data_IF_417987930148
#
_entry.id   IF_417987930148
#
_cell.length_a   1.000
_cell.length_b   1.000
_cell.length_c   1.000
_cell.angle_alpha   90.00
_cell.angle_beta   90.00
_cell.angle_gamma   90.00
#
_symmetry.space_group_name_H-M   'P 1'
#
loop_
_entity.id
_entity.type
_entity.pdbx_description
1 polymer ?
#
# COMPACT_ATOMS: atom_id res chain seq x y z
N UNK A 1 -60.96 9.94 -17.88
CA UNK A 1 -59.44 9.90 -18.07
C UNK A 1 -58.40 10.46 -16.85
N UNK A 2 -58.85 11.73 -16.31
CA UNK A 2 -57.93 12.16 -14.99
C UNK A 2 -57.73 11.13 -13.96
N UNK A 3 -58.68 10.58 -13.63
CA UNK A 3 -58.75 9.36 -12.67
C UNK A 3 -57.68 8.40 -13.08
N UNK A 4 -57.53 7.79 -14.09
CA UNK A 4 -56.92 7.08 -14.81
C UNK A 4 -54.88 7.42 -14.33
N UNK A 5 -55.09 8.14 -14.98
CA UNK A 5 -53.51 9.22 -14.64
C UNK A 5 -53.17 9.02 -13.86
N UNK A 6 -54.32 9.97 -12.34
CA UNK A 6 -53.82 9.65 -11.23
C UNK A 6 -53.30 8.75 -10.96
N UNK A 7 -54.34 7.16 -11.00
CA UNK A 7 -53.85 6.06 -10.48
C UNK A 7 -52.31 5.15 -10.96
N UNK A 8 -51.85 5.54 -12.43
CA UNK A 8 -50.65 5.31 -12.88
C UNK A 8 -49.46 6.25 -12.63
N UNK A 9 -49.77 7.28 -11.95
CA UNK A 9 -48.94 8.21 -10.91
C UNK A 9 -48.54 7.56 -9.71
N UNK A 10 -49.73 7.23 -9.43
CA UNK A 10 -49.16 6.84 -7.58
C UNK A 10 -48.89 5.40 -7.70
N UNK A 11 -49.06 4.55 -9.06
CA UNK A 11 -48.73 3.60 -9.20
C UNK A 11 -47.28 3.25 -9.34
N UNK A 12 -46.68 4.37 -10.51
CA UNK A 12 -45.66 4.90 -10.71
C UNK A 12 -44.34 4.88 -9.37
N UNK A 13 -45.14 6.15 -8.49
CA UNK A 13 -44.68 6.55 -7.51
C UNK A 13 -44.24 5.43 -6.51
N UNK A 14 -45.22 4.57 -6.09
CA UNK A 14 -45.12 3.58 -5.25
C UNK A 14 -44.30 1.93 -5.43
N UNK A 15 -44.14 2.42 -6.90
CA UNK A 15 -42.75 0.85 -7.69
C UNK A 15 -41.76 1.52 -7.44
N UNK A 16 -41.49 2.90 -7.55
CA UNK A 16 -40.01 3.82 -7.39
C UNK A 16 -39.16 4.03 -5.90
N UNK A 17 -40.92 3.85 -5.12
CA UNK A 17 -40.78 4.49 -3.53
C UNK A 17 -40.04 2.21 -3.16
N UNK A 18 -40.77 1.67 -3.85
CA UNK A 18 -40.06 -0.01 -3.04
C UNK A 18 -39.05 -0.20 -3.46
N UNK A 19 -38.60 0.22 -4.92
CA UNK A 19 -37.66 -0.51 -5.68
C UNK A 19 -36.40 -0.15 -4.46
N UNK A 20 -35.94 -1.04 -3.92
CA UNK A 20 -33.95 -0.93 -3.60
C UNK A 20 -33.11 -0.60 -4.43
N UNK A 21 -32.64 0.15 -3.80
CA UNK A 21 -30.73 0.50 -4.50
C UNK A 21 -30.52 -0.77 -4.88
N UNK A 22 -29.68 -0.47 -6.32
CA UNK A 22 -28.89 -1.73 -6.87
C UNK A 22 -28.09 -1.79 -5.26
N UNK A 23 -27.76 -2.93 -5.52
CA UNK A 23 -26.57 -3.59 -4.59
C UNK A 23 -25.38 -3.23 -5.11
N UNK A 24 -24.68 -1.99 -4.28
CA UNK A 24 -22.68 -1.99 -4.71
C UNK A 24 -22.41 -3.84 -4.42
N UNK A 25 -22.13 -4.13 -4.79
CA UNK A 25 -21.40 -5.28 -4.46
C UNK A 25 -19.58 -5.05 -4.62
N UNK A 26 -18.90 -4.86 -3.29
CA UNK A 26 -17.61 -4.84 -3.40
C UNK A 26 -16.67 -5.70 -4.09
N UNK A 27 -15.90 -4.94 -5.25
CA UNK A 27 -15.24 -6.01 -5.76
C UNK A 27 -14.10 -6.94 -4.62
N UNK A 28 -14.30 -8.37 -5.32
CA UNK A 28 -13.56 -9.52 -4.81
C UNK A 28 -12.01 -9.56 -4.80
N UNK A 29 -11.14 -8.61 -4.27
CA UNK A 29 -10.00 -8.89 -4.09
C UNK A 29 -9.10 -9.31 -2.99
N UNK A 30 -8.38 -9.73 -3.18
CA UNK A 30 -7.08 -10.42 -2.13
C UNK A 30 -6.68 -9.73 -1.47
N UNK A 31 -6.75 -8.71 -1.16
CA UNK A 31 -6.62 -7.05 -0.25
C UNK A 31 -5.38 -8.05 0.36
N UNK A 32 -5.15 -8.86 1.22
CA UNK A 32 -4.32 -9.53 1.70
C UNK A 32 -2.69 -10.42 0.87
N UNK A 33 -3.36 -10.86 -0.44
CA UNK A 33 -1.84 -10.38 -0.79
C UNK A 33 -1.34 -9.17 -1.68
N UNK A 34 -1.72 -8.07 -2.37
CA UNK A 34 -2.00 -6.92 -2.41
C UNK A 34 -0.75 -5.81 -1.42
N UNK A 35 -1.10 -6.51 -0.44
CA UNK A 35 -0.49 -5.73 0.86
C UNK A 35 1.23 -6.41 1.38
N UNK A 36 0.85 -7.97 1.06
CA UNK A 36 2.00 -8.60 1.08
C UNK A 36 3.37 -8.65 0.61
N UNK A 37 2.50 -7.81 -1.45
CA UNK A 37 2.90 -7.47 -2.47
C UNK A 37 3.71 -5.94 -2.09
N UNK A 38 3.12 -5.68 -1.89
CA UNK A 38 2.79 -4.26 -1.30
C UNK A 38 4.16 -3.74 -0.31
N UNK A 39 4.26 -4.66 0.26
CA UNK A 39 5.62 -4.40 1.59
C UNK A 39 6.44 -5.17 1.42
N UNK A 40 6.42 -5.98 -0.11
CA UNK A 40 7.76 -6.81 -0.48
C UNK A 40 8.43 -5.86 -1.30
N UNK A 41 7.36 -5.12 -2.48
CA UNK A 41 8.26 -3.85 -3.12
C UNK A 41 9.49 -3.67 -2.49
N UNK A 42 9.19 -2.63 -1.06
CA UNK A 42 10.17 -2.05 -0.38
C UNK A 42 11.73 -2.97 -0.43
N UNK A 43 11.55 -4.07 -0.07
CA UNK A 43 12.76 -4.89 -0.37
C UNK A 43 14.00 -4.78 -2.14
N UNK A 44 12.71 -4.75 -2.69
CA UNK A 44 13.57 -4.84 -4.14
C UNK A 44 13.98 -2.87 -3.96
N UNK A 45 13.73 -1.96 -3.51
CA UNK A 45 14.08 -0.87 -3.27
C UNK A 45 15.23 -0.74 -2.59
N UNK A 46 15.86 -1.56 -1.65
CA UNK A 46 17.24 -1.43 -0.46
C UNK A 46 18.77 -1.31 -1.66
N UNK A 47 19.21 0.08 -0.62
CA UNK A 47 20.55 0.48 -1.02
C UNK A 47 21.59 -0.45 -0.46
N UNK A 48 22.44 -0.16 -0.52
CA UNK A 48 23.67 -0.60 0.21
C UNK A 48 23.94 -2.16 0.42
N UNK A 49 24.39 -2.52 1.50
CA UNK A 49 24.49 -3.98 1.98
C UNK A 49 23.40 -4.28 2.11
N UNK A 50 22.59 -5.81 1.21
CA UNK A 50 21.73 -6.23 1.67
C UNK A 50 21.53 -7.43 2.86
N UNK A 51 20.62 -7.45 3.51
CA UNK A 51 20.17 -8.56 4.77
C UNK A 51 20.85 -10.20 3.96
N UNK A 52 21.12 -11.26 5.08
CA UNK A 52 21.71 -12.23 4.49
C UNK A 52 20.17 -13.13 4.19
N UNK A 53 18.86 -12.93 4.73
CA UNK A 53 17.97 -13.18 4.78
C UNK A 53 16.92 -12.56 3.86
N UNK A 54 17.34 -11.92 2.36
CA UNK A 54 16.24 -11.45 1.79
C UNK A 54 15.92 -12.71 1.26
N UNK A 55 14.44 -12.12 0.32
CA UNK A 55 13.60 -13.13 -0.03
C UNK A 55 13.43 -13.29 -1.76
N UNK A 56 14.54 -12.15 -2.27
CA UNK A 56 14.68 -12.11 -3.41
C UNK A 56 15.74 -12.90 -4.06
N UNK A 57 16.06 -13.42 -4.68
CA UNK A 57 17.55 -14.06 -5.47
C UNK A 57 17.96 -13.12 -6.31
N UNK A 58 17.28 -12.14 -6.94
CA UNK A 58 17.91 -11.04 -7.98
C UNK A 58 18.56 -9.63 -8.32
N UNK A 59 18.24 -8.89 -6.34
CA UNK A 59 18.70 -8.03 -5.85
C UNK A 59 20.22 -8.20 -5.12
N UNK A 60 21.22 -7.41 -5.38
CA UNK A 60 22.55 -7.91 -4.54
C UNK A 60 22.89 -6.51 -3.58
N UNK A 61 23.96 -6.65 -3.36
CA UNK A 61 24.77 -5.57 -2.23
C UNK A 61 25.07 -4.68 -3.44
N UNK A 62 24.93 -3.25 -3.50
CA UNK A 62 24.71 -2.16 -3.94
C UNK A 62 25.59 -0.62 -3.22
N UNK A 63 25.98 0.10 -4.07
CA UNK A 63 26.07 1.79 -3.93
C UNK A 63 26.73 1.68 -1.91
N UNK A 64 28.05 0.59 -2.39
CA UNK A 64 28.80 0.58 -1.03
C UNK A 64 29.71 1.61 -0.68
N UNK A 65 29.81 2.63 -1.42
CA UNK A 65 30.50 3.79 -1.07
C UNK A 65 30.12 5.13 -0.86
N UNK A 66 28.79 5.04 -0.94
CA UNK A 66 27.87 5.94 -0.80
C UNK A 66 28.27 7.08 0.90
N UNK A 67 28.73 8.01 0.54
CA UNK A 67 29.11 9.19 1.38
C UNK A 67 31.18 9.41 1.89
N UNK A 68 31.36 8.41 0.77
CA UNK A 68 32.89 8.31 0.58
C UNK A 68 33.71 9.79 1.10
N UNK A 69 32.87 10.46 -0.56
CA UNK A 69 33.19 11.80 -1.02
C UNK A 69 32.95 12.55 0.36
N UNK A 70 32.60 12.46 1.28
CA UNK A 70 32.16 13.43 1.95
C UNK A 70 32.86 12.76 3.66
N UNK A 71 33.58 11.80 3.65
CA UNK A 71 34.16 11.05 4.92
C UNK A 71 32.73 10.33 5.92
N UNK A 72 32.00 10.18 5.36
CA UNK A 72 30.80 9.44 6.24
C UNK A 72 30.54 7.92 5.68
N UNK A 73 29.62 7.20 6.65
CA UNK A 73 28.68 6.09 5.53
C UNK A 73 27.43 6.09 5.59
N UNK A 74 26.74 6.50 4.35
CA UNK A 74 25.71 6.88 3.88
C UNK A 74 25.16 5.59 3.14
N UNK A 75 25.60 4.63 3.51
CA UNK A 75 25.42 3.33 2.73
C UNK A 75 23.48 3.11 3.21
N UNK A 76 22.78 1.92 2.61
CA UNK A 76 21.62 1.79 3.10
C UNK A 76 20.48 2.44 2.19
N UNK A 77 19.30 2.45 2.59
CA UNK A 77 17.81 2.91 2.92
C UNK A 77 17.24 2.37 1.08
N UNK A 78 16.08 3.32 0.57
CA UNK A 78 15.57 3.06 -0.54
C UNK A 78 16.19 4.15 -1.89
N UNK A 79 16.61 3.21 -2.64
CA UNK A 79 16.08 4.01 -4.15
C UNK A 79 14.28 4.98 -4.35
N UNK A 80 14.69 5.82 -4.67
CA UNK A 80 13.45 6.64 -5.05
C UNK A 80 12.25 5.95 -5.81
N UNK A 81 12.90 5.77 -7.02
CA UNK A 81 11.82 5.13 -7.78
C UNK A 81 12.17 4.30 -8.78
N UNK A 82 12.27 4.39 -10.06
CA UNK A 82 13.09 3.21 -10.85
C UNK A 82 14.29 3.61 -11.40
N UNK A 83 14.93 4.58 -11.03
CA UNK A 83 16.50 5.19 -10.88
C UNK A 83 17.39 4.49 -9.46
N UNK A 84 18.56 5.45 -9.19
CA UNK A 84 18.95 4.94 -8.06
C UNK A 84 19.46 6.11 -7.17
N UNK A 85 19.01 7.39 -7.09
CA UNK A 85 19.32 8.51 -5.78
C UNK A 85 18.31 8.31 -5.37
N UNK A 86 18.95 8.78 -4.18
CA UNK A 86 18.49 8.33 -2.50
C UNK A 86 17.63 9.98 -2.08
N UNK A 87 16.24 9.88 -2.70
CA UNK A 87 15.94 11.26 -2.37
C UNK A 87 15.69 11.33 -0.88
N UNK A 88 15.72 11.93 0.13
CA UNK A 88 15.25 11.91 1.35
C UNK A 88 13.99 11.84 1.71
N UNK A 89 13.63 13.84 1.08
CA UNK A 89 12.62 14.02 1.14
C UNK A 89 11.19 12.44 0.95
N UNK A 90 11.44 11.68 -0.44
CA UNK A 90 10.00 10.96 -0.71
C UNK A 90 10.57 10.19 0.28
N UNK A 91 11.62 9.47 0.60
CA UNK A 91 12.02 8.73 1.83
C UNK A 91 11.76 8.17 3.24
N UNK A 92 11.59 9.74 3.79
CA UNK A 92 11.17 9.96 4.74
C UNK A 92 10.06 10.00 5.18
N UNK A 93 9.15 10.72 3.93
CA UNK A 93 7.66 10.62 4.02
C UNK A 93 7.24 9.18 3.90
N UNK A 94 7.90 8.50 2.67
CA UNK A 94 7.18 6.76 2.87
C UNK A 94 7.36 6.19 4.19
N UNK A 95 8.51 6.35 5.12
CA UNK A 95 9.02 5.52 6.15
C UNK A 95 7.98 6.15 7.00
N UNK A 96 7.71 7.73 7.20
CA UNK A 96 6.61 7.72 7.93
C UNK A 96 4.95 7.46 8.03
N UNK A 97 4.93 7.38 6.25
CA UNK A 97 3.62 6.74 6.23
C UNK A 97 3.45 5.45 6.53
N UNK A 98 4.33 4.81 6.46
CA UNK A 98 4.65 3.06 6.85
C UNK A 98 4.11 2.94 8.43
N UNK A 99 5.01 3.98 9.04
CA UNK A 99 4.87 3.77 10.23
C UNK A 99 3.85 4.15 10.76
N UNK A 100 3.15 5.34 10.24
CA UNK A 100 1.60 5.55 10.42
C UNK A 100 0.40 4.53 10.20
N UNK A 101 1.00 3.50 9.08
CA UNK A 101 0.59 2.32 9.03
C UNK A 101 0.08 1.59 10.09
N UNK A 102 1.34 0.98 10.26
CA UNK A 102 1.98 0.43 11.76
C UNK A 102 0.82 0.64 12.83
N UNK A 103 0.65 2.18 13.47
CA UNK A 103 0.09 3.02 14.35
C UNK A 103 -1.53 2.46 14.23
N UNK A 104 -2.17 2.76 13.28
CA UNK A 104 -3.39 2.39 13.30
C UNK A 104 -3.51 1.19 12.71
N UNK A 105 -3.11 0.39 11.97
CA UNK A 105 -3.66 -0.72 11.45
C UNK A 105 -2.80 -2.14 12.09
N UNK A 106 -2.30 -2.02 13.16
CA UNK A 106 -1.48 -2.99 13.77
C UNK A 106 -1.79 -4.56 13.60
N UNK A 107 -3.19 -4.87 14.25
CA UNK A 107 -3.91 -5.87 14.35
C UNK A 107 -4.32 -6.51 13.18
N UNK A 108 -4.37 -5.54 11.93
CA UNK A 108 -4.73 -6.23 10.47
C UNK A 108 -3.29 -6.57 9.97
N UNK A 109 -2.51 -5.83 10.10
CA UNK A 109 -0.98 -6.38 10.18
C UNK A 109 -0.51 -7.54 10.76
N UNK A 110 -0.91 -7.95 11.93
CA UNK A 110 -0.61 -9.31 12.83
C UNK A 110 -1.33 -10.37 12.09
N UNK A 111 -3.15 -10.00 11.93
CA UNK A 111 -3.64 -10.90 11.22
C UNK A 111 -3.52 -11.64 9.45
N UNK A 112 -2.64 -10.54 9.26
CA UNK A 112 -2.02 -11.00 8.00
C UNK A 112 -0.65 -11.41 7.50
N UNK A 113 -0.05 -11.51 8.90
CA UNK A 113 1.36 -11.99 8.80
C UNK A 113 2.20 -11.25 8.40
N UNK A 114 2.08 -9.98 8.06
CA UNK A 114 3.10 -8.65 7.67
C UNK A 114 3.77 -7.87 8.68
N UNK A 115 2.80 -7.65 9.67
CA UNK A 115 3.73 -6.56 10.57
C UNK A 115 5.51 -6.79 11.01
N UNK A 116 5.98 -8.44 10.88
CA UNK A 116 7.08 -8.10 10.65
C UNK A 116 8.28 -7.53 9.95
N UNK A 117 7.82 -8.01 8.34
CA UNK A 117 8.03 -7.48 7.26
C UNK A 117 8.31 -5.78 7.26
N UNK A 118 6.91 -5.29 7.04
CA UNK A 118 6.41 -3.61 7.19
C UNK A 118 7.49 -3.41 8.43
N UNK A 119 7.54 -3.55 9.75
CA UNK A 119 8.70 -3.15 10.63
C UNK A 119 10.07 -3.67 9.94
N UNK A 120 10.22 -4.71 9.72
CA UNK A 120 11.93 -4.44 9.26
C UNK A 120 12.37 -3.47 8.04
N UNK A 121 11.00 -3.11 7.29
CA UNK A 121 11.30 -1.74 6.09
C UNK A 121 11.21 -0.67 7.26
N UNK A 122 10.54 -0.36 8.52
CA UNK A 122 10.71 0.81 9.11
C UNK A 122 12.30 0.81 9.63
N UNK A 123 12.90 0.43 9.89
CA UNK A 123 14.35 -0.17 10.56
C UNK A 123 15.25 0.61 10.06
#
# INVERSE_FOLDING_TARGET
MKKLTCIIIVATFIVTLLASPPTVEAANFNYGEALQKAILFYEFQMSGKLPDNMRTNWRGDSCLEDGSDVGLDLTGGWFDAGDHVKFNLPMAYTATTLAWAVYEYEDALKRSGQLPYLKQQIK
#
